data_IF_701285961347
#
_entry.id   IF_701285961347
#
_cell.length_a   1.000
_cell.length_b   1.000
_cell.length_c   1.000
_cell.angle_alpha   90.00
_cell.angle_beta   90.00
_cell.angle_gamma   90.00
#
_symmetry.space_group_name_H-M   'P 1'
#
loop_
_entity.id
_entity.type
_entity.pdbx_description
1 polymer ?
#
# COMPACT_ATOMS: atom_id res chain seq x y z
N UNK A 1 64.45 23.92 9.75
CA UNK A 1 63.19 25.12 8.93
C UNK A 1 61.88 24.31 9.61
N UNK A 2 61.31 25.31 10.02
CA UNK A 2 60.14 25.21 11.14
C UNK A 2 58.94 25.24 9.77
N UNK A 3 58.09 24.43 10.50
CA UNK A 3 56.51 24.69 10.27
C UNK A 3 55.89 23.32 11.34
N UNK A 4 55.16 24.12 12.24
CA UNK A 4 54.56 23.75 13.23
C UNK A 4 52.51 23.71 13.19
N UNK A 5 51.98 22.93 13.13
CA UNK A 5 50.28 23.10 13.36
C UNK A 5 49.79 22.31 12.12
N UNK A 6 48.41 22.01 12.20
CA UNK A 6 47.74 21.26 13.37
C UNK A 6 46.99 19.90 13.32
N UNK A 7 46.95 19.35 14.18
CA UNK A 7 45.83 18.25 14.82
C UNK A 7 44.95 19.25 14.84
N UNK A 8 44.21 18.90 13.83
CA UNK A 8 42.17 18.75 13.26
C UNK A 8 41.85 17.71 13.86
N UNK A 9 41.67 17.21 15.01
CA UNK A 9 40.47 16.12 15.18
C UNK A 9 39.78 15.67 14.04
N UNK A 10 40.30 14.53 14.15
CA UNK A 10 38.89 12.92 13.91
C UNK A 10 37.90 13.29 14.86
N UNK A 11 36.95 13.46 14.18
CA UNK A 11 35.80 13.67 14.04
C UNK A 11 35.16 12.45 13.15
N UNK A 12 35.67 10.86 14.05
CA UNK A 12 34.80 9.96 13.67
C UNK A 12 32.87 10.05 13.36
N UNK A 13 32.41 10.53 12.35
CA UNK A 13 31.29 10.45 12.35
C UNK A 13 31.11 9.08 11.75
N UNK A 14 30.22 8.10 12.63
CA UNK A 14 30.37 7.19 11.83
C UNK A 14 28.50 7.46 11.66
N UNK A 15 29.05 7.60 9.98
CA UNK A 15 27.57 7.93 8.87
C UNK A 15 27.29 6.47 8.41
N UNK A 16 26.24 6.25 9.21
CA UNK A 16 25.47 4.79 8.49
C UNK A 16 25.62 4.91 6.98
N UNK A 17 25.54 4.15 6.45
CA UNK A 17 25.88 3.83 4.83
C UNK A 17 24.55 3.62 4.56
N UNK A 18 24.30 5.09 4.34
CA UNK A 18 22.61 5.25 3.74
C UNK A 18 22.55 6.44 3.04
N UNK A 19 21.85 6.27 1.17
CA UNK A 19 22.43 7.02 0.47
C UNK A 19 21.35 8.49 0.68
N UNK A 20 21.71 9.48 0.99
CA UNK A 20 20.61 11.02 0.86
C UNK A 20 20.04 10.97 -0.32
N UNK A 21 18.84 11.18 -0.77
CA UNK A 21 18.32 12.20 -1.64
C UNK A 21 18.22 13.66 -1.32
N UNK A 22 18.06 13.89 0.25
CA UNK A 22 18.49 15.04 0.29
C UNK A 22 19.67 15.26 1.30
N UNK A 23 20.49 16.07 1.50
CA UNK A 23 21.47 17.03 1.96
C UNK A 23 20.66 17.16 3.15
N UNK A 24 21.22 17.26 4.69
CA UNK A 24 20.68 17.70 5.69
C UNK A 24 21.06 19.35 5.52
N UNK A 25 19.37 19.70 5.44
CA UNK A 25 19.44 20.98 5.31
C UNK A 25 19.34 22.04 6.69
N UNK A 26 19.68 22.60 6.96
CA UNK A 26 19.50 23.61 7.83
C UNK A 26 18.57 24.64 7.56
N UNK A 27 17.60 25.40 8.28
CA UNK A 27 16.46 26.20 8.02
C UNK A 27 15.88 26.76 9.25
N UNK A 28 15.54 28.29 8.73
CA UNK A 28 14.51 29.12 10.29
C UNK A 28 13.18 28.80 9.35
N UNK A 29 11.99 28.35 10.47
CA UNK A 29 10.83 28.40 10.05
C UNK A 29 10.04 29.44 10.98
N UNK A 30 9.25 30.06 10.26
CA UNK A 30 8.29 31.18 10.91
C UNK A 30 7.00 30.59 10.67
N UNK A 31 6.38 29.50 11.30
CA UNK A 31 5.03 29.81 11.35
C UNK A 31 3.89 30.33 12.59
N UNK A 32 2.66 31.20 11.28
CA UNK A 32 2.13 31.55 11.87
C UNK A 32 0.60 31.22 11.81
N UNK A 33 0.10 30.80 13.04
CA UNK A 33 -1.13 30.32 13.30
C UNK A 33 -2.40 31.12 14.04
N UNK A 34 -3.38 31.40 13.02
CA UNK A 34 -4.63 32.69 13.55
C UNK A 34 -5.95 31.69 13.84
N UNK A 35 -5.99 31.99 15.01
CA UNK A 35 -7.04 31.60 15.48
C UNK A 35 -8.69 31.61 14.50
N UNK A 36 -8.26 33.34 14.53
CA UNK A 36 -9.55 33.82 14.33
C UNK A 36 -9.32 34.13 12.31
N UNK A 37 -9.84 33.29 11.94
CA UNK A 37 -9.29 33.40 10.43
C UNK A 37 -10.31 34.65 9.81
N UNK A 38 -9.59 35.57 9.10
CA UNK A 38 -10.34 37.02 8.79
C UNK A 38 -10.69 36.30 7.16
N UNK A 39 -11.42 36.68 6.50
CA UNK A 39 -11.75 36.98 4.84
C UNK A 39 -10.22 36.99 3.95
N UNK A 40 -9.58 38.35 4.73
CA UNK A 40 -8.74 38.43 3.91
C UNK A 40 -7.35 37.98 4.18
N UNK A 41 -7.19 37.29 5.65
CA UNK A 41 -5.62 36.69 6.28
C UNK A 41 -6.12 34.92 6.04
N UNK A 42 -4.77 34.47 5.71
CA UNK A 42 -5.11 32.83 5.76
C UNK A 42 -4.78 32.35 7.58
N UNK A 43 -5.60 31.48 7.52
CA UNK A 43 -5.27 30.77 9.08
C UNK A 43 -3.99 30.26 9.59
N UNK A 44 -3.14 29.52 8.43
CA UNK A 44 -1.83 29.34 8.73
C UNK A 44 -0.93 29.57 7.65
N UNK A 45 -0.13 30.89 8.06
CA UNK A 45 0.98 30.98 7.07
C UNK A 45 2.28 30.23 7.59
N UNK A 46 2.98 30.03 6.48
CA UNK A 46 4.27 29.19 6.80
C UNK A 46 4.75 29.66 5.95
N UNK A 47 6.39 30.45 6.69
CA UNK A 47 7.50 30.85 5.75
C UNK A 47 8.84 30.26 6.28
N UNK A 48 9.00 29.33 4.81
CA UNK A 48 10.75 28.49 5.55
C UNK A 48 11.43 29.27 4.84
N UNK A 49 13.07 29.38 5.01
CA UNK A 49 14.05 29.64 4.82
C UNK A 49 14.65 28.99 4.80
N UNK A 50 15.77 28.34 3.82
CA UNK A 50 16.46 27.39 4.48
C UNK A 50 17.80 27.93 3.54
N UNK A 51 19.21 27.99 4.20
CA UNK A 51 20.35 27.95 3.51
C UNK A 51 20.89 27.35 2.98
N UNK A 52 20.35 26.17 2.35
CA UNK A 52 20.85 25.35 1.28
C UNK A 52 19.89 23.94 1.08
N UNK A 53 19.60 24.41 -0.18
CA UNK A 53 18.70 23.18 -0.29
C UNK A 53 18.93 22.24 -1.79
N UNK A 54 19.62 21.22 -1.38
CA UNK A 54 20.43 20.45 -2.89
C UNK A 54 19.68 18.99 -2.44
N UNK A 55 19.23 18.96 -3.70
CA UNK A 55 18.40 17.16 -3.91
C UNK A 55 19.87 16.08 -4.63
N UNK A 56 20.33 15.37 -4.42
CA UNK A 56 21.05 14.19 -5.04
C UNK A 56 20.17 13.03 -5.47
N UNK A 57 19.83 13.13 -6.71
CA UNK A 57 18.85 11.64 -7.58
C UNK A 57 20.23 10.86 -8.56
N UNK A 58 20.26 9.32 -7.94
CA UNK A 58 20.97 8.40 -9.12
C UNK A 58 19.82 8.41 -9.25
N UNK A 59 19.79 7.52 -11.08
CA UNK A 59 19.10 6.65 -11.28
C UNK A 59 18.39 6.04 -10.69
N UNK A 60 18.54 4.82 -10.13
CA UNK A 60 18.14 4.32 -9.02
C UNK A 60 17.15 4.48 -8.04
N UNK A 61 17.26 5.70 -7.57
CA UNK A 61 16.85 6.61 -6.29
C UNK A 61 15.72 7.27 -7.59
N UNK A 62 16.26 7.15 -8.66
CA UNK A 62 14.40 8.02 -9.66
C UNK A 62 13.79 7.27 -9.79
N UNK A 63 13.90 5.67 -10.30
CA UNK A 63 12.73 5.27 -10.15
C UNK A 63 11.58 4.58 -8.90
N UNK A 64 12.56 4.62 -8.13
CA UNK A 64 12.57 4.38 -6.53
C UNK A 64 11.03 5.35 -6.28
N UNK A 65 11.62 6.86 -6.14
CA UNK A 65 11.22 7.96 -6.14
C UNK A 65 9.87 7.81 -7.01
N UNK A 66 9.50 7.94 -8.29
CA UNK A 66 8.52 7.47 -8.95
C UNK A 66 7.30 6.25 -8.27
N UNK A 67 7.94 5.55 -7.46
CA UNK A 67 7.21 4.02 -6.70
C UNK A 67 6.54 4.76 -5.85
N UNK A 68 7.05 5.63 -5.11
CA UNK A 68 7.28 5.83 -3.54
C UNK A 68 5.93 7.33 -4.10
N UNK A 69 5.88 7.78 -5.08
CA UNK A 69 4.83 9.11 -5.80
C UNK A 69 3.79 7.98 -5.61
N UNK A 70 3.66 7.20 -6.63
CA UNK A 70 2.47 6.51 -7.05
C UNK A 70 1.41 5.71 -5.00
N UNK A 71 3.08 5.47 -4.67
CA UNK A 71 2.15 4.92 -3.16
C UNK A 71 1.58 6.35 -2.25
N UNK A 72 2.32 7.46 -2.58
CA UNK A 72 1.62 8.42 -1.88
C UNK A 72 0.40 8.92 -2.05
N UNK A 73 0.40 9.47 -3.22
CA UNK A 73 -0.62 9.27 -4.05
C UNK A 73 -1.87 8.55 -3.62
N UNK A 74 -1.93 7.13 -3.94
CA UNK A 74 -2.65 6.21 -3.29
C UNK A 74 -3.22 6.04 -1.98
N UNK A 75 -1.88 6.50 -1.08
CA UNK A 75 -2.08 7.00 0.35
C UNK A 75 -2.96 8.13 0.87
N UNK A 76 -2.88 9.03 -0.04
CA UNK A 76 -3.41 10.44 0.00
C UNK A 76 -5.13 10.19 -0.87
N UNK A 77 -5.44 9.51 -1.76
CA UNK A 77 -6.36 9.39 -2.14
C UNK A 77 -7.31 7.90 -1.17
N UNK A 78 -6.35 7.53 -0.43
CA UNK A 78 -7.13 6.04 0.72
C UNK A 78 -7.75 6.72 1.85
N UNK A 79 -6.93 7.44 2.16
CA UNK A 79 -7.83 8.92 3.85
C UNK A 79 -9.19 8.99 3.39
N UNK A 80 -9.54 9.66 2.18
CA UNK A 80 -10.94 9.71 2.31
C UNK A 80 -12.20 8.91 2.18
N UNK A 81 -11.45 7.45 1.65
CA UNK A 81 -12.18 6.21 1.67
C UNK A 81 -12.25 5.24 3.17
N UNK A 82 -11.35 6.00 3.78
CA UNK A 82 -11.03 5.15 5.45
C UNK A 82 -12.52 5.76 6.29
N UNK A 83 -12.93 7.30 6.09
CA UNK A 83 -14.19 7.05 6.88
C UNK A 83 -15.27 6.26 6.55
N UNK A 84 -15.54 6.03 5.25
CA UNK A 84 -16.43 4.73 4.62
C UNK A 84 -16.40 3.38 5.09
N UNK A 85 -15.54 2.67 5.72
CA UNK A 85 -14.92 1.68 5.89
C UNK A 85 -14.56 1.23 7.70
N UNK A 86 -15.00 2.05 8.47
CA UNK A 86 -15.11 1.65 10.10
C UNK A 86 -16.43 1.22 10.41
N UNK A 87 -17.45 1.61 9.86
CA UNK A 87 -19.01 1.24 10.12
C UNK A 87 -19.83 0.14 9.73
N UNK A 88 -19.29 -0.90 8.63
CA UNK A 88 -19.65 -1.64 8.92
C UNK A 88 -20.15 -3.36 8.78
N UNK A 89 -19.54 -3.82 10.19
CA UNK A 89 -19.25 -4.84 10.72
C UNK A 89 -19.87 -6.50 9.89
N UNK A 90 -20.79 -6.03 8.36
CA UNK A 90 -21.06 -7.07 7.98
C UNK A 90 -20.05 -7.13 6.63
N UNK A 91 -19.20 -6.11 6.52
CA UNK A 91 -17.91 -6.01 5.67
C UNK A 91 -16.64 -6.60 6.08
N UNK A 92 -16.96 -6.22 7.17
CA UNK A 92 -15.29 -7.40 8.13
C UNK A 92 -15.69 -8.38 8.51
N UNK A 93 -17.11 -8.96 8.68
CA UNK A 93 -17.61 -10.15 9.24
C UNK A 93 -17.42 -11.19 7.46
N UNK A 94 -17.57 -10.90 6.74
CA UNK A 94 -17.74 -11.48 4.88
C UNK A 94 -16.06 -11.51 4.94
N UNK A 95 -15.25 -10.65 5.52
CA UNK A 95 -13.72 -10.91 5.00
C UNK A 95 -13.42 -11.91 5.68
N UNK A 96 -13.17 -11.78 6.96
CA UNK A 96 -12.61 -12.56 7.86
C UNK A 96 -13.30 -14.32 7.26
N UNK A 97 -14.50 -14.23 7.06
CA UNK A 97 -15.09 -15.55 7.06
C UNK A 97 -14.62 -16.00 5.67
N UNK A 98 -14.24 -15.14 4.67
CA UNK A 98 -13.37 -15.64 3.61
C UNK A 98 -12.57 -16.32 3.87
N UNK A 99 -11.74 -15.98 4.79
CA UNK A 99 -10.38 -16.12 5.30
C UNK A 99 -10.67 -17.45 6.28
N UNK A 100 -11.32 -18.04 6.47
CA UNK A 100 -11.18 -19.40 7.67
C UNK A 100 -11.18 -20.38 6.46
N UNK A 101 -11.02 -21.43 7.83
CA UNK A 101 -10.72 -22.64 7.30
C UNK A 101 -11.60 -23.20 6.34
N UNK A 102 -12.89 -22.83 7.15
CA UNK A 102 -14.55 -23.69 6.82
C UNK A 102 -14.90 -23.26 5.47
N UNK A 103 -14.39 -22.02 4.88
CA UNK A 103 -14.50 -21.72 3.89
C UNK A 103 -13.43 -22.30 2.60
N UNK A 104 -12.55 -22.18 3.08
CA UNK A 104 -11.71 -22.93 2.55
C UNK A 104 -11.70 -24.54 2.31
N UNK A 105 -12.04 -25.10 3.21
CA UNK A 105 -12.15 -26.65 3.02
C UNK A 105 -13.80 -27.07 1.86
N UNK A 106 -14.81 -26.18 1.99
CA UNK A 106 -16.24 -25.73 1.25
C UNK A 106 -15.31 -25.62 0.16
N UNK A 107 -14.92 -24.98 -0.50
CA UNK A 107 -14.57 -24.21 -1.48
C UNK A 107 -13.55 -25.52 -2.41
N UNK A 108 -13.06 -26.15 -1.48
CA UNK A 108 -12.10 -27.73 -2.02
C UNK A 108 -13.22 -28.51 -2.06
N UNK A 109 -13.93 -28.71 -1.32
CA UNK A 109 -15.28 -29.87 -1.90
C UNK A 109 -15.75 -29.58 -3.11
N UNK A 110 -16.01 -28.14 -2.48
CA UNK A 110 -17.17 -28.07 -4.30
C UNK A 110 -16.55 -28.42 -5.57
N UNK A 111 -15.17 -27.95 -5.40
CA UNK A 111 -14.29 -27.96 -6.69
C UNK A 111 -14.10 -29.52 -7.04
N UNK A 112 -13.79 -29.99 -6.24
CA UNK A 112 -13.63 -31.75 -6.00
C UNK A 112 -15.31 -32.29 -6.69
N UNK A 113 -16.30 -31.69 -5.89
CA UNK A 113 -17.79 -32.28 -6.54
C UNK A 113 -17.36 -32.19 -8.30
N UNK A 114 -17.26 -30.50 -8.71
CA UNK A 114 -17.29 -29.94 -9.71
C UNK A 114 -16.78 -31.00 -10.94
N UNK A 115 -15.16 -31.09 -10.53
CA UNK A 115 -14.62 -31.77 -11.32
C UNK A 115 -15.20 -33.18 -11.62
N UNK A 116 -15.10 -34.16 -10.75
CA UNK A 116 -16.48 -35.44 -10.61
C UNK A 116 -17.56 -35.37 -11.41
N UNK A 117 -18.54 -34.38 -11.12
CA UNK A 117 -19.84 -34.65 -11.95
C UNK A 117 -19.28 -33.73 -13.17
N UNK A 118 -18.26 -33.11 -13.67
CA UNK A 118 -18.20 -32.24 -15.06
C UNK A 118 -17.62 -33.32 -16.40
N UNK A 119 -16.52 -34.47 -15.25
CA UNK A 119 -16.19 -35.47 -15.77
C UNK A 119 -16.69 -36.68 -16.25
N UNK A 120 -17.80 -37.24 -15.51
CA UNK A 120 -18.80 -37.56 -15.56
C UNK A 120 -19.73 -37.59 -16.77
N UNK A 121 -20.50 -36.40 -16.82
CA UNK A 121 -21.17 -35.42 -18.25
C UNK A 121 -20.35 -35.59 -19.65
N UNK A 122 -19.25 -35.31 -19.38
CA UNK A 122 -17.67 -35.29 -20.60
C UNK A 122 -17.78 -36.64 -20.92
N UNK A 123 -18.38 -37.95 -20.22
CA UNK A 123 -18.26 -39.27 -20.39
C UNK A 123 -19.29 -39.93 -20.77
N UNK A 124 -20.58 -39.28 -21.08
CA UNK A 124 -21.88 -39.12 -21.05
C UNK A 124 -22.12 -40.33 -20.31
N UNK A 125 -21.96 -40.71 -18.99
CA UNK A 125 -21.97 -41.68 -17.98
C UNK A 125 -23.81 -41.62 -17.15
N UNK A 126 -23.91 -40.29 -17.13
CA UNK A 126 -24.58 -39.44 -16.14
C UNK A 126 -26.06 -38.90 -17.56
N UNK A 127 -27.30 -39.24 -16.83
CA UNK A 127 -28.38 -38.46 -17.63
C UNK A 127 -28.36 -36.64 -17.13
N UNK A 128 -28.38 -36.16 -18.00
CA UNK A 128 -28.13 -34.59 -18.15
C UNK A 128 -29.28 -33.92 -17.18
N UNK A 129 -29.57 -34.60 -15.36
CA UNK A 129 -30.19 -33.93 -15.03
C UNK A 129 -29.03 -32.76 -14.07
N UNK A 130 -28.99 -31.50 -14.75
CA UNK A 130 -28.04 -30.66 -14.17
C UNK A 130 -28.40 -29.74 -13.52
N UNK A 131 -29.04 -30.14 -12.30
CA UNK A 131 -29.70 -28.77 -11.40
C UNK A 131 -28.26 -29.02 -10.03
N UNK A 132 -27.77 -29.61 -9.73
CA UNK A 132 -26.57 -29.75 -9.04
C UNK A 132 -25.38 -29.51 -9.52
N UNK A 133 -25.49 -29.59 -10.90
CA UNK A 133 -23.93 -29.18 -11.44
C UNK A 133 -24.13 -27.22 -11.75
N UNK A 134 -25.27 -27.18 -12.22
CA UNK A 134 -26.27 -25.68 -12.62
C UNK A 134 -25.67 -24.62 -10.74
N UNK A 135 -26.22 -25.00 -10.07
CA UNK A 135 -26.06 -24.49 -8.62
C UNK A 135 -24.54 -24.61 -8.36
N UNK A 136 -23.85 -25.59 -8.55
CA UNK A 136 -22.05 -25.20 -8.14
C UNK A 136 -22.05 -24.57 -8.99
N UNK A 137 -22.05 -23.90 -10.36
CA UNK A 137 -21.56 -23.20 -11.34
C UNK A 137 -22.13 -21.95 -10.43
N UNK A 138 -22.88 -21.71 -10.17
CA UNK A 138 -23.67 -20.37 -9.20
C UNK A 138 -23.14 -20.14 -8.44
N UNK A 139 -22.19 -20.72 -7.49
CA UNK A 139 -21.76 -20.95 -6.40
C UNK A 139 -20.19 -20.22 -6.72
N UNK A 140 -20.13 -21.16 -7.58
CA UNK A 140 -18.60 -21.45 -7.12
C UNK A 140 -17.74 -19.81 -8.49
N UNK A 141 -17.01 -19.11 -7.66
CA UNK A 141 -16.31 -17.77 -8.93
C UNK A 141 -15.78 -18.94 -10.00
N UNK A 142 -15.83 -17.74 -11.02
CA UNK A 142 -14.95 -18.03 -12.11
C UNK A 142 -13.12 -18.56 -12.08
N UNK A 143 -12.70 -17.82 -10.90
CA UNK A 143 -11.50 -18.09 -10.81
C UNK A 143 -11.19 -19.70 -9.57
N UNK A 144 -12.02 -20.08 -9.47
CA UNK A 144 -12.41 -21.73 -8.08
C UNK A 144 -12.39 -22.56 -9.75
N UNK A 145 -12.94 -21.91 -11.07
CA UNK A 145 -13.09 -23.16 -12.03
C UNK A 145 -12.14 -23.34 -12.89
N UNK A 146 -11.35 -22.21 -13.28
CA UNK A 146 -10.68 -22.05 -14.52
C UNK A 146 -9.18 -22.87 -14.11
N UNK A 147 -8.85 -23.88 -13.26
CA UNK A 147 -7.95 -24.08 -12.54
C UNK A 147 -8.26 -25.37 -12.74
#
# INVERSE_FOLDING_TARGET
MISRSNNSDSEASTLPDHQYILKPVSGEEKLVLRKHPTKDLAKINYQLTLSELAFLIDADQYRDALSCLDLFHFYTRRREFLRFHLGDPSVTHQRAYKWTWDCFCQRRDDRKLYISLFKAAQLGTLALDSTELDDLEKRLSYQDIRY
#
